data_IF_396118097351
#
_entry.id   IF_396118097351
#
_cell.length_a   1.000
_cell.length_b   1.000
_cell.length_c   1.000
_cell.angle_alpha   90.00
_cell.angle_beta   90.00
_cell.angle_gamma   90.00
#
_symmetry.space_group_name_H-M   'P 1'
#
loop_
_entity.id
_entity.type
_entity.pdbx_description
1 polymer ?
#
# COMPACT_ATOMS: atom_id res chain seq x y z
N UNK A 1 -13.08 10.87 1.09
CA UNK A 1 -14.47 10.98 1.47
C UNK A 1 -15.40 10.38 0.66
N UNK A 2 -16.25 9.52 1.60
CA UNK A 2 -17.07 8.99 0.70
C UNK A 2 -18.63 9.81 0.64
N UNK A 3 -19.14 9.51 -0.62
CA UNK A 3 -20.71 9.97 -0.98
C UNK A 3 -21.78 10.18 0.30
N UNK A 4 -21.87 9.17 1.30
CA UNK A 4 -22.27 9.36 2.11
C UNK A 4 -21.83 10.21 3.54
N UNK A 5 -20.91 10.55 3.78
CA UNK A 5 -19.75 11.42 4.73
C UNK A 5 -19.75 12.63 3.94
N UNK A 6 -19.89 12.82 3.00
CA UNK A 6 -20.43 14.62 1.95
C UNK A 6 -21.76 14.72 2.60
N UNK A 7 -22.83 13.85 2.53
CA UNK A 7 -24.19 14.09 2.97
C UNK A 7 -24.57 13.99 4.24
N UNK A 8 -23.41 13.38 5.41
CA UNK A 8 -24.28 13.42 7.01
C UNK A 8 -23.05 14.92 7.09
N UNK A 9 -22.36 15.21 5.99
CA UNK A 9 -21.57 17.13 6.31
C UNK A 9 -22.48 17.76 6.03
N UNK A 10 -22.70 18.16 4.66
CA UNK A 10 -23.80 18.88 4.36
C UNK A 10 -24.80 18.98 5.13
N UNK A 11 -25.54 17.91 6.06
CA UNK A 11 -26.74 18.10 6.57
C UNK A 11 -26.76 18.38 8.26
N UNK A 12 -25.33 17.89 8.83
CA UNK A 12 -25.26 18.64 10.02
C UNK A 12 -24.64 19.94 9.64
N UNK A 13 -24.02 20.51 8.71
CA UNK A 13 -23.89 22.14 8.98
C UNK A 13 -25.45 22.88 8.51
N UNK A 14 -26.17 22.32 8.11
CA UNK A 14 -27.43 22.45 7.22
C UNK A 14 -28.31 22.76 8.69
N UNK A 15 -28.50 21.88 9.80
CA UNK A 15 -28.86 21.22 11.17
C UNK A 15 -28.21 22.29 12.23
N UNK A 16 -27.00 22.51 12.32
CA UNK A 16 -26.20 23.80 13.01
C UNK A 16 -26.78 24.97 12.63
N UNK A 17 -26.60 25.47 11.14
CA UNK A 17 -27.42 26.44 10.74
C UNK A 17 -28.88 26.99 11.65
N UNK A 18 -29.51 26.08 11.69
CA UNK A 18 -31.16 26.60 11.74
C UNK A 18 -31.06 26.07 13.29
N UNK A 19 -30.38 25.37 14.40
CA UNK A 19 -30.65 25.09 15.22
C UNK A 19 -28.79 25.46 16.24
N UNK A 20 -28.61 26.78 16.06
CA UNK A 20 -27.31 27.06 16.77
C UNK A 20 -27.29 26.61 18.32
N UNK A 21 -28.37 26.87 18.65
CA UNK A 21 -28.01 26.36 20.02
C UNK A 21 -29.30 25.46 20.98
N UNK A 22 -29.05 24.18 19.61
CA UNK A 22 -29.86 22.84 20.28
C UNK A 22 -28.39 22.16 20.38
N UNK A 23 -28.59 21.71 21.98
CA UNK A 23 -28.01 20.31 22.05
C UNK A 23 -28.17 19.12 21.24
N UNK A 24 -27.62 18.72 20.28
CA UNK A 24 -28.73 17.62 19.41
C UNK A 24 -28.01 16.41 19.54
N UNK A 25 -28.79 15.63 20.18
CA UNK A 25 -28.23 14.01 20.65
C UNK A 25 -27.82 13.26 18.92
N UNK A 26 -26.59 12.69 19.04
CA UNK A 26 -25.99 11.91 18.06
C UNK A 26 -26.81 10.81 17.36
N UNK A 27 -27.40 10.20 18.74
CA UNK A 27 -28.33 8.51 18.22
C UNK A 27 -29.75 9.26 17.48
N UNK A 28 -30.24 10.06 17.89
CA UNK A 28 -31.54 10.61 17.32
C UNK A 28 -30.89 10.98 15.91
N UNK A 29 -30.22 11.75 15.90
CA UNK A 29 -29.55 12.50 14.71
C UNK A 29 -29.27 11.59 13.38
N UNK A 30 -28.41 10.94 14.40
CA UNK A 30 -27.90 9.54 12.99
C UNK A 30 -28.73 8.68 12.51
N UNK A 31 -29.90 8.56 13.39
CA UNK A 31 -31.03 7.48 12.80
C UNK A 31 -32.16 8.45 11.31
N UNK A 32 -32.08 9.69 12.17
CA UNK A 32 -32.50 10.83 10.29
C UNK A 32 -31.95 10.89 9.55
N UNK A 33 -30.58 11.08 9.87
CA UNK A 33 -29.77 10.93 8.38
C UNK A 33 -29.86 9.55 7.51
N UNK A 34 -30.30 8.59 8.32
CA UNK A 34 -30.33 7.21 7.80
C UNK A 34 -31.52 6.80 7.17
N UNK A 35 -32.78 7.56 7.57
CA UNK A 35 -34.13 7.62 6.96
C UNK A 35 -34.11 8.74 6.00
N UNK A 36 -33.69 9.42 6.20
CA UNK A 36 -33.28 10.78 4.93
C UNK A 36 -32.49 10.56 3.91
N UNK A 37 -31.35 9.27 4.25
CA UNK A 37 -30.74 8.89 2.99
C UNK A 37 -31.39 7.84 1.86
N UNK A 38 -31.95 7.08 3.08
CA UNK A 38 -33.13 5.72 2.19
C UNK A 38 -33.83 6.67 1.56
N UNK A 39 -34.76 7.67 2.09
CA UNK A 39 -35.37 8.55 1.26
C UNK A 39 -35.59 9.04 0.10
N UNK A 40 -33.68 9.69 0.22
CA UNK A 40 -33.38 10.57 -1.34
C UNK A 40 -33.32 9.49 -2.36
N UNK A 41 -33.71 10.09 -3.60
CA UNK A 41 -34.08 9.96 -4.87
C UNK A 41 -32.76 9.56 -5.29
N UNK A 42 -32.31 8.63 -6.22
CA UNK A 42 -31.16 7.97 -6.89
C UNK A 42 -30.52 9.62 -7.73
N UNK A 43 -31.36 10.45 -7.85
CA UNK A 43 -31.12 11.80 -8.60
C UNK A 43 -30.09 12.93 -7.57
N UNK A 44 -30.71 12.93 -6.54
CA UNK A 44 -30.54 13.59 -5.21
C UNK A 44 -29.12 12.56 -4.88
N UNK A 45 -28.80 11.49 -4.49
CA UNK A 45 -27.48 11.02 -4.36
C UNK A 45 -26.58 11.04 -5.35
N UNK A 46 -27.06 11.14 -6.66
CA UNK A 46 -25.79 11.51 -7.61
C UNK A 46 -24.63 12.63 -7.72
N UNK A 47 -25.63 13.82 -7.02
CA UNK A 47 -24.83 14.48 -6.36
C UNK A 47 -23.75 14.67 -5.23
N UNK A 48 -23.83 13.72 -4.61
CA UNK A 48 -23.16 13.52 -3.58
C UNK A 48 -22.05 12.24 -3.72
N UNK A 49 -22.87 11.79 -5.35
CA UNK A 49 -21.42 10.87 -5.42
C UNK A 49 -20.59 11.21 -6.35
N UNK A 50 -21.16 12.54 -7.17
CA UNK A 50 -20.44 13.37 -8.22
C UNK A 50 -19.01 13.91 -6.86
N UNK A 51 -19.83 14.51 -5.75
CA UNK A 51 -18.58 15.33 -4.78
C UNK A 51 -17.52 13.92 -4.42
N UNK A 52 -18.15 12.96 -4.43
CA UNK A 52 -17.13 11.60 -3.82
C UNK A 52 -16.22 11.25 -4.43
N UNK A 53 -16.52 11.65 -6.11
CA UNK A 53 -15.75 11.31 -7.34
C UNK A 53 -14.69 12.10 -7.21
N UNK A 54 -15.21 13.08 -7.51
CA UNK A 54 -14.32 14.29 -7.31
C UNK A 54 -12.93 14.50 -6.53
N UNK A 55 -13.45 14.10 -4.94
CA UNK A 55 -12.54 14.11 -4.06
C UNK A 55 -11.68 12.49 -4.14
N UNK A 56 -11.72 11.72 -4.50
CA UNK A 56 -11.25 10.30 -4.76
C UNK A 56 -10.15 10.92 -6.13
N UNK A 57 -10.35 11.39 -6.87
CA UNK A 57 -10.08 11.76 -7.75
C UNK A 57 -8.63 13.04 -7.33
N UNK A 58 -9.01 14.19 -6.81
CA UNK A 58 -7.94 15.04 -6.10
C UNK A 58 -6.92 14.50 -5.02
N UNK A 59 -7.47 12.98 -4.64
CA UNK A 59 -6.57 12.84 -2.78
C UNK A 59 -5.81 12.04 -4.40
N UNK A 60 -5.86 11.16 -5.87
CA UNK A 60 -5.25 10.50 -5.90
C UNK A 60 -4.12 11.38 -6.82
N UNK A 61 -4.60 12.41 -7.11
CA UNK A 61 -3.13 13.54 -7.20
C UNK A 61 -2.24 13.85 -6.23
N UNK A 62 -2.67 14.69 -5.24
CA UNK A 62 -2.41 14.75 -4.45
C UNK A 62 -1.50 13.66 -3.86
N UNK A 63 -1.93 12.61 -3.45
CA UNK A 63 -1.32 11.60 -3.28
C UNK A 63 0.50 11.08 -4.21
N UNK A 64 0.06 11.39 -5.52
CA UNK A 64 1.22 11.60 -6.69
C UNK A 64 2.45 12.37 -6.28
N UNK A 65 2.09 13.53 -4.94
CA UNK A 65 3.23 14.54 -5.46
C UNK A 65 3.67 14.19 -3.82
N UNK A 66 2.66 13.82 -3.13
CA UNK A 66 2.88 13.50 -1.51
C UNK A 66 4.13 12.83 -1.63
N UNK A 67 5.32 13.39 -1.37
CA UNK A 67 6.72 12.25 -0.36
C UNK A 67 6.35 11.88 0.89
N UNK A 68 5.63 11.03 1.49
CA UNK A 68 5.80 10.97 2.85
C UNK A 68 6.94 11.16 3.62
N UNK A 69 6.78 11.72 5.12
CA UNK A 69 8.45 11.72 5.83
C UNK A 69 8.54 10.65 6.13
N UNK A 70 9.82 10.08 6.37
CA UNK A 70 10.09 8.86 6.31
C UNK A 70 9.92 7.96 7.55
N UNK A 71 8.91 7.25 7.82
CA UNK A 71 8.25 6.89 9.06
C UNK A 71 9.01 5.67 8.47
N UNK A 72 9.59 5.28 9.92
CA UNK A 72 10.11 3.77 10.42
C UNK A 72 9.46 3.22 9.50
N UNK A 73 10.06 2.09 8.36
CA UNK A 73 8.85 1.09 8.28
C UNK A 73 9.35 0.03 9.33
N UNK A 74 7.86 -0.04 10.15
CA UNK A 74 7.38 -1.72 10.63
C UNK A 74 8.15 -2.49 9.98
N UNK A 75 10.01 -3.07 10.82
CA UNK A 75 10.03 -4.67 10.42
C UNK A 75 8.70 -5.52 9.88
N UNK A 76 8.11 -5.52 8.79
CA UNK A 76 7.63 -6.22 8.77
C UNK A 76 7.79 -8.24 9.42
N UNK A 77 7.03 -8.17 9.87
CA UNK A 77 7.04 -9.99 11.09
C UNK A 77 7.18 -10.33 9.64
N UNK A 78 8.42 -11.06 8.85
CA UNK A 78 8.19 -12.31 8.15
C UNK A 78 8.43 -13.34 8.75
N UNK A 79 7.42 -14.23 8.25
CA UNK A 79 6.89 -15.57 8.52
C UNK A 79 8.52 -16.65 8.24
N UNK A 80 8.94 -17.23 9.09
CA UNK A 80 9.94 -17.84 8.65
C UNK A 80 9.69 -19.18 7.88
N UNK A 81 8.55 -19.64 7.23
CA UNK A 81 8.11 -20.28 6.37
C UNK A 81 7.84 -20.19 5.24
N UNK A 82 7.71 -18.68 5.36
CA UNK A 82 6.95 -18.15 4.34
C UNK A 82 8.28 -17.80 2.85
N UNK A 83 7.93 -18.39 1.31
CA UNK A 83 9.19 -17.98 0.97
C UNK A 83 9.61 -16.97 0.68
N UNK A 84 11.02 -16.93 0.43
CA UNK A 84 12.08 -15.61 0.68
C UNK A 84 11.21 -14.64 -0.71
N UNK A 85 11.55 -13.51 -0.46
CA UNK A 85 10.54 -12.61 -1.72
C UNK A 85 11.92 -12.43 -3.01
N UNK A 86 11.24 -12.50 -4.12
CA UNK A 86 11.92 -12.31 -4.93
C UNK A 86 12.94 -11.41 -5.04
N UNK A 87 14.81 -11.34 -5.32
CA UNK A 87 15.43 -10.05 -5.18
C UNK A 87 14.81 -9.25 -6.51
N UNK A 88 14.98 -7.41 -6.08
CA UNK A 88 14.99 -6.82 -7.24
C UNK A 88 16.10 -6.92 -7.81
N UNK A 89 16.29 -5.69 -9.20
CA UNK A 89 16.96 -5.81 -9.81
C UNK A 89 18.58 -4.87 -8.93
N UNK A 90 17.94 -3.93 -7.93
CA UNK A 90 19.37 -3.44 -7.42
C UNK A 90 19.31 -4.31 -6.02
N UNK A 91 18.94 -5.46 -5.54
CA UNK A 91 19.54 -6.12 -4.97
C UNK A 91 20.44 -7.23 -5.63
N UNK A 92 20.26 -7.37 -6.84
CA UNK A 92 21.47 -8.33 -7.77
C UNK A 92 22.25 -7.08 -7.93
N UNK A 93 22.16 -6.27 -8.29
CA UNK A 93 23.49 -5.33 -8.52
C UNK A 93 24.28 -5.03 -6.71
N UNK A 94 23.48 -5.08 -5.95
CA UNK A 94 24.22 -4.89 -5.11
C UNK A 94 25.15 -5.78 -3.94
N UNK A 95 24.33 -7.54 -4.44
CA UNK A 95 25.13 -8.55 -4.07
C UNK A 95 26.41 -8.55 -4.95
N UNK A 96 26.58 -8.30 -6.28
CA UNK A 96 27.62 -8.58 -7.05
C UNK A 96 28.64 -7.38 -6.91
N UNK A 97 28.21 -6.24 -6.22
CA UNK A 97 29.14 -4.98 -6.21
C UNK A 97 29.16 -4.81 -4.31
N UNK A 98 28.84 -5.17 -3.72
CA UNK A 98 29.00 -5.44 -2.32
C UNK A 98 30.65 -6.12 -2.09
N UNK A 99 30.80 -6.90 -2.72
CA UNK A 99 32.20 -7.43 -1.93
C UNK A 99 33.21 -6.87 -2.70
N UNK A 100 33.23 -6.09 -3.80
CA UNK A 100 33.80 -5.40 -4.52
C UNK A 100 34.25 -3.98 -3.82
N UNK A 101 33.33 -3.66 -3.42
CA UNK A 101 33.39 -2.37 -2.87
C UNK A 101 33.72 -2.42 -1.15
N UNK A 102 33.80 -3.64 -0.92
CA UNK A 102 34.15 -4.15 0.85
C UNK A 102 35.94 -4.43 0.27
N UNK A 103 35.98 -5.07 -0.86
CA UNK A 103 37.52 -5.66 -1.13
C UNK A 103 38.46 -4.03 -1.08
N UNK A 104 38.16 -3.09 -2.09
CA UNK A 104 38.70 -1.86 -2.14
C UNK A 104 38.76 -0.80 -0.75
N UNK A 105 37.55 -0.90 -0.29
CA UNK A 105 37.19 -0.29 1.31
C UNK A 105 37.02 -1.25 2.29
N UNK A 106 38.15 -1.94 2.73
CA UNK A 106 37.46 -2.98 4.36
C UNK A 106 37.05 -2.40 5.16
N UNK A 107 37.48 -1.12 5.96
CA UNK A 107 37.06 -0.17 6.80
C UNK A 107 35.64 0.34 6.98
N UNK A 108 34.68 0.49 5.43
CA UNK A 108 33.46 1.02 5.69
C UNK A 108 32.65 -0.16 6.25
N UNK A 109 31.54 0.79 6.76
CA UNK A 109 30.16 0.18 7.40
C UNK A 109 29.77 0.01 6.24
N UNK A 110 28.70 -1.11 6.69
CA UNK A 110 28.01 -1.84 5.73
C UNK A 110 26.92 -0.99 5.62
N UNK A 111 25.94 0.31 6.34
CA UNK A 111 25.62 1.18 5.78
C UNK A 111 26.33 2.28 4.79
N UNK A 112 27.67 2.67 5.17
CA UNK A 112 28.11 3.26 3.85
C UNK A 112 28.11 2.54 3.00
N UNK A 113 28.45 1.57 2.36
CA UNK A 113 28.58 0.38 1.37
C UNK A 113 27.34 0.75 0.46
N UNK A 114 26.69 0.67 1.49
CA UNK A 114 24.70 0.47 0.76
C UNK A 114 24.39 2.32 0.10
N UNK A 115 24.80 3.04 0.80
CA UNK A 115 24.69 4.54 0.53
C UNK A 115 25.37 4.75 -0.71
N UNK A 116 26.83 4.32 -1.16
CA UNK A 116 27.22 3.80 -2.17
C UNK A 116 26.78 3.16 -3.44
N UNK A 117 26.44 1.99 -3.03
CA UNK A 117 25.84 1.21 -4.13
C UNK A 117 24.60 1.58 -4.51
N UNK A 118 23.59 2.45 -3.66
CA UNK A 118 22.72 3.48 -3.92
C UNK A 118 22.84 4.23 -4.93
N UNK A 119 23.95 5.06 -4.89
CA UNK A 119 24.10 6.45 -5.53
C UNK A 119 24.73 5.82 -7.17
N UNK A 120 25.68 4.62 -6.82
CA UNK A 120 26.08 4.26 -8.20
C UNK A 120 24.78 3.31 -8.98
N UNK A 121 24.19 2.64 -8.32
CA UNK A 121 22.68 2.42 -9.26
C UNK A 121 21.96 3.43 -9.54
N UNK A 122 21.72 4.67 -9.21
CA UNK A 122 20.90 6.13 -9.48
C UNK A 122 21.66 6.74 -10.58
N UNK A 123 23.19 6.48 -10.32
CA UNK A 123 23.84 7.04 -11.71
C UNK A 123 24.16 6.10 -12.55
N UNK A 124 23.86 4.47 -12.51
CA UNK A 124 24.11 3.69 -13.76
C UNK A 124 23.10 4.26 -14.66
N UNK A 125 23.59 3.78 -16.16
CA UNK A 125 22.30 4.11 -17.19
C UNK A 125 21.30 3.34 -17.15
N UNK A 126 20.03 3.25 -17.63
CA UNK A 126 19.09 2.53 -18.23
C UNK A 126 19.51 1.38 -19.17
N UNK A 127 20.22 1.18 -19.76
CA UNK A 127 20.44 0.20 -20.79
C UNK A 127 21.44 -0.59 -19.90
N UNK A 128 22.54 -0.24 -18.80
CA UNK A 128 23.02 -1.22 -17.98
C UNK A 128 22.29 -1.71 -17.11
N UNK A 129 20.95 -1.19 -16.27
CA UNK A 129 20.10 -1.65 -15.38
C UNK A 129 19.44 -2.48 -16.36
N UNK A 130 18.91 -2.54 -17.36
CA UNK A 130 17.95 -3.43 -18.69
C UNK A 130 18.49 -5.18 -18.04
N UNK A 131 19.26 -5.58 -17.90
CA UNK A 131 20.06 -6.97 -17.51
C UNK A 131 19.40 -7.30 -16.19
N UNK A 132 19.82 -6.59 -15.43
CA UNK A 132 19.33 -6.71 -14.00
C UNK A 132 18.19 -6.67 -13.79
N UNK A 133 17.22 -5.57 -14.58
CA UNK A 133 15.56 -5.90 -14.39
C UNK A 133 15.07 -7.12 -15.18
N UNK A 134 15.72 -7.34 -16.43
CA UNK A 134 15.26 -9.05 -17.16
C UNK A 134 15.82 -10.09 -16.35
N UNK A 135 17.01 -9.75 -15.51
CA UNK A 135 17.11 -10.99 -15.08
C UNK A 135 16.07 -11.06 -13.23
N UNK A 136 16.00 -10.12 -13.01
CA UNK A 136 15.29 -10.02 -11.93
C UNK A 136 13.37 -10.33 -12.27
N UNK A 137 13.34 -9.68 -13.52
CA UNK A 137 11.57 -10.07 -13.70
C UNK A 137 11.84 -11.89 -13.67
N UNK A 138 12.91 -12.53 -14.27
CA UNK A 138 12.60 -14.01 -14.78
C UNK A 138 12.69 -14.59 -13.11
N UNK A 139 13.56 -13.84 -12.11
CA UNK A 139 13.56 -14.74 -11.04
C UNK A 139 12.28 -14.71 -10.61
N UNK A 140 11.75 -13.55 -10.63
CA UNK A 140 10.33 -13.18 -9.98
C UNK A 140 9.41 -13.95 -10.61
N UNK A 141 9.10 -14.08 -11.44
CA UNK A 141 8.16 -15.32 -12.29
C UNK A 141 8.59 -16.83 -11.71
N UNK A 142 10.20 -16.98 -11.26
CA UNK A 142 10.34 -18.44 -10.81
C UNK A 142 9.79 -18.49 -9.55
N UNK A 143 10.10 -17.39 -8.42
CA UNK A 143 9.39 -17.39 -7.57
C UNK A 143 8.17 -17.48 -6.95
N UNK A 144 7.72 -16.63 -7.99
CA UNK A 144 5.65 -16.51 -7.80
C UNK A 144 5.01 -17.98 -7.94
N UNK A 145 5.96 -19.42 -8.91
CA UNK A 145 5.78 -20.13 -9.14
C UNK A 145 6.03 -21.14 -7.87
N UNK A 146 7.17 -20.82 -7.45
CA UNK A 146 7.10 -21.62 -6.09
C UNK A 146 6.66 -21.18 -4.79
N UNK A 147 6.07 -19.94 -4.41
CA UNK A 147 5.23 -19.28 -3.96
C UNK A 147 4.01 -20.40 -4.19
N UNK A 148 3.66 -19.96 -5.24
CA UNK A 148 2.18 -20.43 -5.34
C UNK A 148 1.99 -21.94 -5.23
N UNK A 149 2.98 -23.10 -5.60
CA UNK A 149 3.53 -24.39 -4.88
C UNK A 149 3.12 -24.69 -3.74
N UNK A 150 4.22 -24.12 -3.06
CA UNK A 150 4.34 -23.95 -1.82
C UNK A 150 2.78 -23.95 -1.14
N UNK A 151 2.26 -22.22 -1.40
CA UNK A 151 0.58 -22.69 -0.84
C UNK A 151 0.34 -23.66 -1.17
N UNK A 152 -0.15 -23.91 -2.36
CA UNK A 152 -1.08 -25.42 -2.57
C UNK A 152 -0.23 -26.28 -1.87
N UNK A 153 0.64 -26.51 -2.04
CA UNK A 153 0.78 -27.56 -0.67
C UNK A 153 0.70 -27.77 0.69
N UNK A 154 0.58 -26.49 1.12
CA UNK A 154 0.29 -25.90 2.43
C UNK A 154 -1.06 -25.87 2.74
N UNK A 155 -2.39 -25.63 2.00
CA UNK A 155 -3.10 -26.43 1.58
C UNK A 155 -3.31 -27.46 1.86
N UNK A 156 -2.95 -27.93 0.82
CA UNK A 156 -3.25 -29.73 0.93
C UNK A 156 -3.15 -30.59 2.49
N UNK A 157 -1.81 -30.01 2.65
CA UNK A 157 -1.50 -30.45 4.18
C UNK A 157 -2.55 -30.34 5.65
N UNK A 158 -3.30 -29.07 5.38
CA UNK A 158 -4.30 -28.44 5.98
C UNK A 158 -5.49 -29.43 5.90
N UNK A 159 -5.61 -29.64 4.85
CA UNK A 159 -6.65 -30.63 4.55
C UNK A 159 -6.16 -32.40 5.12
N UNK A 160 -5.76 -32.68 4.65
CA UNK A 160 -5.33 -34.10 4.90
C UNK A 160 -4.85 -33.95 6.56
N UNK A 161 -4.66 -33.30 7.27
CA UNK A 161 -4.71 -33.08 8.79
C UNK A 161 -6.07 -33.01 9.58
N UNK A 162 -7.10 -33.51 9.33
CA UNK A 162 -8.26 -33.03 9.74
C UNK A 162 -9.51 -34.48 9.56
N UNK A 163 -8.86 -35.11 9.56
CA UNK A 163 -9.27 -36.50 8.86
C UNK A 163 -8.94 -37.91 10.26
N UNK A 164 -8.18 -37.48 11.07
CA UNK A 164 -7.78 -38.38 11.77
C UNK A 164 -7.92 -36.97 13.23
N UNK A 165 -9.13 -37.08 14.20
CA UNK A 165 -9.44 -36.85 15.35
C UNK A 165 -10.73 -37.23 15.96
#
# INVERSE_FOLDING_TARGET
>A
MSSYAFFVQTFWEKHKEKHPDASVDFSEFSKKFLERWKTMSAKEKGKFEAMAKVDKACDKREVKTYIPPKGETKEKFTDPNAPKRPPSAFSLFCSEYRPKIKGEHPGLSIGDVAKKLGEMWNNTAADDKQPYEKKAAKLNKNTKRILLHTELKGSLMQQNGSCQG
#
